data_IF_511551879546
#
_entry.id   IF_511551879546
#
_cell.length_a   1.000
_cell.length_b   1.000
_cell.length_c   1.000
_cell.angle_alpha   90.00
_cell.angle_beta   90.00
_cell.angle_gamma   90.00
#
_symmetry.space_group_name_H-M   'P 1'
#
loop_
_entity.id
_entity.type
_entity.pdbx_description
1 polymer ?
#
# COMPACT_ATOMS: atom_id res chain seq x y z
N UNK A 1 12.99 -21.12 -29.53
CA UNK A 1 13.22 -21.44 -28.22
C UNK A 1 11.73 -22.10 -27.24
N UNK A 2 11.03 -21.31 -27.09
CA UNK A 2 9.84 -21.71 -26.35
C UNK A 2 9.74 -22.53 -26.66
N UNK A 3 9.50 -23.65 -27.54
CA UNK A 3 9.06 -25.03 -28.05
C UNK A 3 9.82 -25.59 -27.25
N UNK A 4 11.86 -25.68 -27.42
CA UNK A 4 12.81 -26.34 -26.69
C UNK A 4 12.75 -25.92 -25.27
N UNK A 5 12.52 -24.57 -24.95
CA UNK A 5 12.29 -24.70 -23.17
C UNK A 5 11.45 -26.03 -22.62
N UNK A 6 9.94 -25.60 -23.32
CA UNK A 6 8.67 -26.37 -22.69
C UNK A 6 9.07 -27.88 -23.01
N UNK A 7 9.77 -28.42 -24.04
CA UNK A 7 10.38 -29.99 -24.52
C UNK A 7 11.19 -30.09 -22.83
N UNK A 8 12.19 -29.46 -22.88
CA UNK A 8 13.01 -29.65 -21.62
C UNK A 8 12.36 -29.42 -20.31
N UNK A 9 11.10 -29.07 -20.26
CA UNK A 9 10.43 -28.94 -18.78
C UNK A 9 11.39 -27.71 -18.19
N UNK A 10 11.79 -26.83 -18.67
CA UNK A 10 12.38 -25.74 -18.35
C UNK A 10 11.52 -24.31 -18.55
N UNK A 11 11.18 -23.64 -17.49
CA UNK A 11 10.54 -22.35 -17.38
C UNK A 11 10.75 -21.65 -18.39
N UNK A 12 9.55 -20.68 -18.81
CA UNK A 12 9.71 -20.15 -20.35
C UNK A 12 10.71 -18.49 -19.50
N UNK A 13 11.91 -18.79 -19.03
CA UNK A 13 12.82 -17.52 -18.37
C UNK A 13 13.94 -17.38 -18.92
N UNK A 14 14.28 -16.22 -19.59
CA UNK A 14 16.00 -16.01 -19.88
C UNK A 14 16.75 -15.14 -19.38
N UNK A 15 17.92 -15.22 -19.56
CA UNK A 15 18.45 -13.72 -18.62
C UNK A 15 18.53 -12.96 -19.96
N UNK A 16 18.72 -11.82 -19.46
CA UNK A 16 18.97 -10.44 -20.85
C UNK A 16 20.10 -10.76 -21.24
N UNK A 17 20.94 -11.06 -21.19
CA UNK A 17 22.14 -11.44 -21.70
C UNK A 17 21.89 -12.59 -23.07
N UNK A 18 21.33 -13.91 -22.95
CA UNK A 18 20.64 -14.61 -23.54
C UNK A 18 19.80 -13.80 -24.80
N UNK A 19 19.25 -13.49 -23.99
CA UNK A 19 18.28 -12.29 -25.17
C UNK A 19 19.00 -11.48 -26.20
N UNK A 20 19.56 -10.86 -26.02
CA UNK A 20 20.84 -9.93 -26.30
C UNK A 20 21.43 -10.72 -27.20
N UNK A 21 22.31 -12.15 -27.01
CA UNK A 21 22.57 -12.95 -27.73
C UNK A 21 22.06 -13.32 -29.09
N UNK A 22 20.87 -13.37 -28.81
CA UNK A 22 19.72 -14.03 -29.99
C UNK A 22 19.37 -12.85 -30.69
N UNK A 23 18.91 -11.31 -30.14
CA UNK A 23 18.98 -10.21 -30.89
C UNK A 23 19.90 -9.99 -31.54
N UNK A 24 21.14 -10.15 -31.26
CA UNK A 24 22.74 -10.19 -32.48
C UNK A 24 22.54 -10.70 -33.74
N UNK A 25 21.92 -12.17 -33.61
CA UNK A 25 21.75 -12.91 -34.37
C UNK A 25 20.49 -12.57 -35.86
N UNK A 26 19.67 -12.06 -35.44
CA UNK A 26 18.50 -11.23 -35.80
C UNK A 26 19.16 -9.48 -36.44
N UNK A 27 20.54 -9.85 -36.26
CA UNK A 27 21.09 -8.26 -36.89
C UNK A 27 20.85 -7.01 -36.21
N UNK A 28 19.51 -7.21 -34.78
CA UNK A 28 20.14 -5.56 -33.96
C UNK A 28 20.92 -5.61 -33.19
N UNK A 29 21.85 -4.76 -33.46
CA UNK A 29 23.52 -4.61 -33.29
C UNK A 29 23.21 -3.10 -32.25
N UNK A 30 22.30 -2.48 -31.99
CA UNK A 30 22.73 -1.34 -31.04
C UNK A 30 21.45 -1.41 -30.05
N UNK A 31 21.77 -1.03 -28.99
CA UNK A 31 21.11 -1.00 -27.56
C UNK A 31 19.60 -0.21 -27.72
N UNK A 32 19.53 0.44 -28.45
CA UNK A 32 17.88 1.26 -28.77
C UNK A 32 17.36 0.20 -29.54
N UNK A 33 17.60 -0.31 -30.73
CA UNK A 33 16.65 -1.21 -31.80
C UNK A 33 16.39 -2.64 -30.59
N UNK A 34 17.53 -3.16 -29.96
CA UNK A 34 17.14 -4.24 -29.29
C UNK A 34 16.02 -3.30 -27.74
N UNK A 35 16.30 -2.29 -27.19
CA UNK A 35 15.03 -1.54 -26.31
C UNK A 35 13.76 -1.71 -27.16
N UNK A 36 13.62 -1.07 -28.30
CA UNK A 36 12.25 -1.16 -28.96
C UNK A 36 11.54 -2.43 -29.71
N UNK A 37 12.84 -2.99 -30.06
CA UNK A 37 12.34 -4.57 -30.13
C UNK A 37 11.64 -5.18 -28.66
N UNK A 38 12.22 -4.71 -27.81
CA UNK A 38 11.34 -5.52 -26.32
C UNK A 38 10.39 -4.92 -26.12
N UNK A 39 10.31 -3.62 -26.19
CA UNK A 39 9.07 -2.58 -25.90
C UNK A 39 7.53 -2.80 -27.06
N UNK A 40 8.14 -3.10 -28.03
CA UNK A 40 7.24 -3.94 -29.12
C UNK A 40 6.81 -5.44 -28.68
N UNK A 41 7.68 -6.14 -28.42
CA UNK A 41 7.16 -7.36 -28.02
C UNK A 41 6.45 -7.07 -26.60
N UNK A 42 6.66 -6.67 -25.94
CA UNK A 42 5.66 -6.35 -24.63
C UNK A 42 4.30 -5.84 -24.70
N UNK A 43 4.48 -4.76 -25.64
CA UNK A 43 3.14 -4.57 -26.11
C UNK A 43 2.45 -5.30 -26.81
N UNK A 44 2.78 -6.41 -27.46
CA UNK A 44 2.26 -7.12 -27.97
C UNK A 44 1.74 -8.78 -27.23
N UNK A 45 2.47 -8.19 -25.86
CA UNK A 45 2.07 -9.58 -24.83
C UNK A 45 2.72 -10.93 -24.93
N UNK A 46 4.16 -10.78 -25.95
CA UNK A 46 4.66 -11.84 -26.26
C UNK A 46 6.37 -11.82 -25.11
N UNK A 47 6.71 -11.06 -25.01
CA UNK A 47 7.50 -11.29 -23.74
C UNK A 47 7.15 -10.29 -22.44
N UNK A 48 7.92 -10.57 -21.06
CA UNK A 48 8.24 -9.40 -19.98
C UNK A 48 9.13 -8.89 -19.61
N UNK A 49 10.16 -7.84 -19.65
CA UNK A 49 11.12 -7.75 -18.40
C UNK A 49 10.50 -6.77 -17.40
N UNK A 50 11.03 -7.19 -16.30
CA UNK A 50 10.69 -6.87 -15.22
C UNK A 50 11.92 -6.01 -14.40
N UNK A 51 12.69 -4.84 -15.40
CA UNK A 51 13.95 -4.35 -14.84
C UNK A 51 13.59 -3.73 -13.51
N UNK A 52 12.58 -3.45 -13.21
CA UNK A 52 12.31 -2.37 -11.78
C UNK A 52 11.88 -3.33 -10.42
N UNK A 53 11.77 -4.92 -10.42
CA UNK A 53 11.75 -5.76 -9.62
C UNK A 53 13.02 -6.69 -9.13
N UNK A 54 13.02 -6.37 -7.79
CA UNK A 54 14.42 -6.79 -7.67
C UNK A 54 14.41 -8.08 -7.52
N UNK A 55 15.40 -9.18 -8.19
CA UNK A 55 15.79 -10.59 -8.57
C UNK A 55 14.93 -10.67 -9.75
N UNK A 56 14.82 -9.78 -10.75
CA UNK A 56 14.68 -10.11 -11.94
C UNK A 56 14.67 -9.12 -12.78
N UNK A 57 15.94 -8.22 -12.33
CA UNK A 57 16.25 -7.29 -13.13
C UNK A 57 16.84 -7.67 -14.58
N UNK A 58 17.37 -9.04 -14.58
CA UNK A 58 18.00 -9.77 -15.79
C UNK A 58 17.51 -10.84 -16.41
N UNK A 59 15.85 -10.71 -15.98
CA UNK A 59 14.93 -11.88 -16.20
C UNK A 59 13.83 -11.84 -17.37
N UNK A 60 13.85 -12.17 -18.43
CA UNK A 60 13.11 -12.12 -19.72
C UNK A 60 11.97 -13.07 -19.62
N UNK A 61 10.99 -13.16 -18.96
CA UNK A 61 9.84 -13.59 -19.41
C UNK A 61 9.28 -14.04 -20.73
N UNK A 62 9.81 -14.56 -21.48
CA UNK A 62 9.35 -15.10 -22.99
C UNK A 62 7.99 -16.27 -23.48
N UNK A 63 7.39 -16.49 -22.46
CA UNK A 63 6.32 -16.68 -22.70
C UNK A 63 5.04 -15.87 -21.46
N UNK A 64 4.20 -14.69 -21.60
CA UNK A 64 3.65 -14.29 -20.41
C UNK A 64 2.54 -15.10 -20.09
N UNK A 65 1.86 -16.38 -20.74
CA UNK A 65 0.93 -17.17 -20.17
C UNK A 65 1.41 -17.99 -18.87
N UNK A 66 3.04 -18.13 -19.03
CA UNK A 66 3.34 -19.23 -18.40
C UNK A 66 3.27 -18.32 -16.51
N UNK A 67 3.47 -17.29 -16.69
CA UNK A 67 3.38 -16.31 -15.50
C UNK A 67 2.67 -16.01 -14.82
N UNK A 68 1.17 -15.83 -15.54
CA UNK A 68 -0.11 -16.05 -15.93
C UNK A 68 -0.51 -17.24 -14.96
N UNK A 69 -0.60 -18.60 -15.59
CA UNK A 69 -0.64 -19.91 -14.74
C UNK A 69 -0.55 -19.82 -13.56
N UNK A 70 0.96 -19.66 -13.49
CA UNK A 70 2.20 -19.17 -11.96
C UNK A 70 1.25 -18.56 -11.15
N UNK A 71 0.82 -17.47 -11.77
CA UNK A 71 0.14 -16.33 -10.32
C UNK A 71 -1.47 -17.75 -10.35
N UNK A 72 -2.20 -17.67 -11.33
CA UNK A 72 -2.91 -18.63 -11.07
C UNK A 72 -3.00 -19.37 -10.14
N UNK A 73 -1.60 -20.32 -9.93
CA UNK A 73 -1.59 -21.23 -8.76
C UNK A 73 -1.32 -20.76 -7.27
N UNK A 74 -1.35 -19.53 -6.83
CA UNK A 74 -1.18 -18.61 -6.19
C UNK A 74 -2.44 -18.37 -5.83
N UNK A 75 -3.23 -17.71 -6.46
CA UNK A 75 -4.66 -17.16 -6.73
C UNK A 75 -5.69 -17.93 -7.30
N UNK A 76 -6.21 -18.73 -6.23
CA UNK A 76 -7.03 -19.94 -6.57
C UNK A 76 -8.06 -20.47 -5.93
N UNK A 77 -8.89 -20.90 -6.48
CA UNK A 77 -10.72 -21.40 -5.23
C UNK A 77 -10.37 -22.98 -5.26
N UNK A 78 -9.58 -23.84 -5.98
CA UNK A 78 -8.82 -25.58 -6.46
C UNK A 78 -8.80 -25.48 -4.26
N UNK A 79 -9.26 -26.70 -4.40
CA UNK A 79 -8.72 -26.85 -2.47
C UNK A 79 -7.67 -27.86 -2.56
N UNK A 80 -7.24 -28.30 -3.82
CA UNK A 80 -5.60 -29.84 -3.90
C UNK A 80 -4.95 -28.14 -3.35
N UNK A 81 -4.78 -27.25 -4.82
CA UNK A 81 -3.61 -26.14 -4.63
C UNK A 81 -3.60 -25.57 -3.38
N UNK A 82 -5.19 -24.71 -2.82
CA UNK A 82 -5.20 -24.22 -1.57
C UNK A 82 -4.32 -24.96 -0.19
N UNK A 83 -4.72 -26.22 -0.45
CA UNK A 83 -4.03 -27.53 0.67
C UNK A 83 -2.38 -27.37 0.65
N UNK A 84 -2.03 -27.57 -0.69
CA UNK A 84 -0.58 -27.39 -0.85
C UNK A 84 0.02 -26.26 -0.77
N UNK A 85 -0.62 -24.86 -0.79
CA UNK A 85 -0.19 -23.40 -0.01
C UNK A 85 -0.47 -23.73 1.19
N UNK A 86 -0.90 -24.73 2.20
CA UNK A 86 -1.66 -24.39 3.86
C UNK A 86 -2.36 -22.99 3.77
N UNK A 87 -3.49 -23.30 2.82
CA UNK A 87 -4.00 -21.61 3.01
C UNK A 87 -4.73 -21.60 3.95
N UNK A 88 -4.85 -20.68 4.42
CA UNK A 88 -5.97 -20.69 5.50
C UNK A 88 -6.79 -19.40 5.78
N UNK A 89 -7.66 -19.22 5.55
CA UNK A 89 -8.82 -17.39 5.29
C UNK A 89 -7.88 -16.52 4.63
N UNK A 90 -7.00 -17.38 2.98
CA UNK A 90 -6.14 -15.91 2.51
C UNK A 90 -4.81 -15.73 3.21
N UNK A 91 -4.56 -16.63 4.25
CA UNK A 91 -3.28 -16.79 4.91
C UNK A 91 -2.80 -18.00 4.45
N UNK A 92 -1.21 -17.46 4.12
CA UNK A 92 0.02 -18.79 3.91
C UNK A 92 1.13 -18.52 4.48
N UNK A 93 2.19 -19.15 4.31
CA UNK A 93 3.94 -18.40 4.96
C UNK A 93 4.12 -18.58 3.46
N UNK A 94 5.42 -17.50 3.61
CA UNK A 94 6.37 -17.07 2.81
C UNK A 94 7.14 -18.79 1.96
N UNK A 95 7.16 -19.32 3.22
CA UNK A 95 7.92 -20.67 2.74
C UNK A 95 7.12 -21.84 1.42
N UNK A 96 5.86 -21.52 1.50
CA UNK A 96 4.47 -22.12 0.87
C UNK A 96 4.57 -21.62 0.02
N UNK A 97 4.59 -20.52 -0.53
CA UNK A 97 4.65 -19.56 -1.71
C UNK A 97 5.95 -19.99 -2.05
N UNK A 98 7.12 -20.04 -1.58
CA UNK A 98 8.19 -20.16 -2.21
C UNK A 98 8.50 -21.67 -3.09
N UNK A 99 7.66 -22.27 -2.28
CA UNK A 99 8.09 -24.13 -2.60
C UNK A 99 6.63 -24.36 -3.71
N UNK A 100 5.84 -23.43 -4.06
CA UNK A 100 4.38 -23.33 -5.02
C UNK A 100 5.87 -23.11 -6.14
N UNK A 101 6.45 -22.03 -6.09
CA UNK A 101 7.25 -21.12 -7.61
C UNK A 101 8.50 -21.88 -7.38
N UNK A 102 9.07 -22.57 -6.66
CA UNK A 102 9.92 -23.35 -7.27
C UNK A 102 9.76 -24.40 -7.55
N UNK A 103 8.47 -25.13 -7.79
CA UNK A 103 8.05 -26.53 -8.19
C UNK A 103 7.58 -26.36 -9.42
N UNK A 104 7.38 -24.89 -10.38
CA UNK A 104 7.15 -24.49 -11.51
C UNK A 104 8.23 -24.20 -12.30
N UNK A 105 9.43 -23.36 -11.69
CA UNK A 105 10.82 -22.69 -11.92
C UNK A 105 11.59 -23.49 -11.00
N UNK A 106 12.02 -24.59 -11.15
CA UNK A 106 13.16 -25.57 -10.96
C UNK A 106 14.30 -24.23 -11.29
N UNK A 107 15.37 -24.43 -10.33
CA UNK A 107 16.63 -24.16 -10.49
C UNK A 107 17.00 -24.47 -11.91
N UNK A 108 17.35 -23.35 -12.49
CA UNK A 108 17.78 -23.36 -14.28
C UNK A 108 19.09 -24.00 -13.97
N UNK A 109 19.54 -24.11 -15.10
CA UNK A 109 20.64 -24.70 -15.71
C UNK A 109 22.02 -23.31 -15.41
N UNK A 110 21.57 -22.16 -16.00
CA UNK A 110 21.79 -20.81 -15.93
C UNK A 110 22.55 -20.52 -14.48
N UNK A 111 22.00 -20.97 -13.04
CA UNK A 111 22.80 -20.26 -11.85
C UNK A 111 22.04 -19.67 -11.24
N UNK A 112 20.71 -19.16 -11.84
CA UNK A 112 19.50 -18.44 -10.90
C UNK A 112 18.72 -19.08 -10.23
N UNK A 113 18.19 -18.42 -9.11
CA UNK A 113 16.90 -18.82 -8.29
C UNK A 113 16.27 -17.41 -8.43
N UNK A 114 15.16 -17.57 -9.70
CA UNK A 114 14.28 -16.69 -10.42
C UNK A 114 13.27 -16.58 -8.75
N UNK A 115 13.11 -17.49 -7.86
CA UNK A 115 11.98 -17.39 -6.89
C UNK A 115 11.23 -16.53 -6.35
N UNK A 116 12.78 -15.87 -5.52
CA UNK A 116 12.15 -14.75 -4.47
C UNK A 116 11.82 -13.61 -5.77
N UNK A 117 12.69 -13.55 -7.01
CA UNK A 117 12.71 -12.32 -8.37
C UNK A 117 10.76 -12.53 -8.37
N UNK A 118 10.02 -13.87 -8.57
CA UNK A 118 8.76 -14.30 -8.61
C UNK A 118 7.69 -13.95 -7.91
N UNK A 119 8.30 -14.48 -6.59
CA UNK A 119 7.39 -13.83 -5.17
C UNK A 119 7.17 -12.27 -4.87
N UNK A 120 8.35 -11.33 -5.44
CA UNK A 120 8.12 -9.75 -5.02
C UNK A 120 7.87 -9.49 -6.50
N UNK A 121 7.73 -10.25 -7.70
CA UNK A 121 6.61 -9.67 -8.97
C UNK A 121 5.64 -9.78 -8.29
N UNK A 122 4.67 -10.86 -7.27
CA UNK A 122 3.41 -10.92 -7.03
C UNK A 122 2.99 -9.77 -6.22
N UNK A 123 4.03 -9.75 -5.37
CA UNK A 123 4.00 -8.42 -4.18
C UNK A 123 3.95 -6.99 -4.62
N UNK A 124 4.70 -6.91 -5.79
CA UNK A 124 4.50 -5.75 -6.66
C UNK A 124 3.04 -5.56 -7.60
N UNK A 125 2.41 -6.62 -8.01
CA UNK A 125 1.06 -6.68 -8.55
C UNK A 125 0.29 -7.02 -7.88
N UNK A 126 0.08 -6.98 -5.85
CA UNK A 126 -0.76 -6.66 -5.08
C UNK A 126 -1.26 -8.22 -4.77
N UNK A 127 -1.14 -9.07 -5.49
CA UNK A 127 -1.32 -10.63 -5.47
C UNK A 127 -1.37 -10.83 -4.18
N UNK A 128 0.32 -10.80 -3.40
CA UNK A 128 0.82 -11.51 -2.15
C UNK A 128 1.24 -10.05 -1.55
N UNK A 129 1.06 -10.20 0.30
CA UNK A 129 1.66 -9.07 1.02
C UNK A 129 2.36 -10.08 1.86
N UNK A 130 3.74 -9.93 2.02
CA UNK A 130 4.74 -10.47 3.31
C UNK A 130 3.87 -9.43 4.08
N UNK A 131 3.90 -10.33 5.58
CA UNK A 131 3.38 -9.81 6.93
C UNK A 131 4.15 -10.37 8.01
N UNK A 132 4.69 -10.27 9.24
CA UNK A 132 5.21 -10.18 10.07
C UNK A 132 5.21 -11.70 10.47
N UNK A 133 6.28 -12.75 11.08
CA UNK A 133 6.85 -13.92 11.54
C UNK A 133 6.83 -15.12 10.23
N UNK A 134 7.18 -14.41 9.03
CA UNK A 134 7.50 -15.17 7.26
C UNK A 134 5.94 -15.21 7.03
N UNK A 135 4.90 -15.09 8.01
CA UNK A 135 3.54 -15.00 7.06
C UNK A 135 3.13 -14.42 5.90
N UNK A 136 2.40 -14.85 4.72
CA UNK A 136 2.14 -13.80 4.11
C UNK A 136 0.76 -13.58 3.68
N UNK A 137 -0.04 -12.76 3.23
CA UNK A 137 -1.32 -12.46 2.82
C UNK A 137 -1.52 -12.82 1.66
N UNK A 138 -2.72 -13.14 0.85
CA UNK A 138 -3.23 -13.18 -0.35
C UNK A 138 -4.45 -12.76 -0.27
N UNK A 139 -4.32 -11.17 -1.26
CA UNK A 139 -5.56 -10.53 -1.05
C UNK A 139 -7.29 -10.82 -1.27
N UNK A 140 -6.91 -11.43 -2.77
CA UNK A 140 -7.90 -11.51 -3.44
C UNK A 140 -8.78 -13.09 -2.96
N UNK A 141 -7.51 -13.96 -1.83
CA UNK A 141 -8.15 -14.99 -1.28
C UNK A 141 -9.00 -15.05 0.18
N UNK A 142 -9.08 -13.76 0.38
CA UNK A 142 -9.92 -13.12 2.02
C UNK A 142 -10.98 -13.34 1.89
N UNK A 143 -11.68 -13.62 2.67
CA UNK A 143 -13.10 -13.82 2.90
C UNK A 143 -13.51 -12.63 2.46
N UNK A 144 -15.00 -12.37 1.75
CA UNK A 144 -15.33 -11.18 1.01
C UNK A 144 -16.36 -10.76 2.55
N UNK A 145 -16.42 -9.43 2.46
CA UNK A 145 -17.24 -8.64 3.47
C UNK A 145 -18.39 -7.50 2.75
N UNK A 146 -17.49 -7.29 1.19
CA UNK A 146 -18.59 -6.22 0.76
C UNK A 146 -19.64 -6.05 0.52
N UNK A 147 -20.44 -7.39 0.71
CA UNK A 147 -21.75 -7.13 1.45
C UNK A 147 -22.28 -7.08 2.69
N UNK A 148 -21.30 -7.32 3.53
CA UNK A 148 -21.86 -6.82 4.78
C UNK A 148 -22.62 -5.21 4.73
N UNK A 149 -23.39 -5.33 6.00
CA UNK A 149 -23.83 -3.92 6.33
C UNK A 149 -22.84 -2.86 7.31
N UNK A 150 -23.20 -1.82 6.53
CA UNK A 150 -22.09 -0.60 7.18
C UNK A 150 -22.10 -0.71 8.64
N UNK A 151 -23.44 -0.74 8.85
CA UNK A 151 -23.40 -0.65 10.70
C UNK A 151 -22.95 -1.89 11.60
N UNK A 152 -22.83 -3.07 10.76
CA UNK A 152 -22.43 -4.08 11.49
C UNK A 152 -20.44 -3.76 11.36
N UNK A 153 -20.18 -3.60 10.23
CA UNK A 153 -18.86 -2.79 10.24
C UNK A 153 -17.99 -1.73 11.48
N UNK A 154 -19.11 -0.67 11.56
CA UNK A 154 -19.37 0.46 12.63
C UNK A 154 -19.01 -0.07 13.44
N UNK A 155 -20.38 -1.32 14.22
CA UNK A 155 -20.73 -1.33 15.43
C UNK A 155 -18.89 -1.87 16.11
N UNK A 156 -18.63 -2.99 15.33
CA UNK A 156 -16.90 -3.95 15.78
C UNK A 156 -16.10 -3.11 15.93
N UNK A 157 -15.82 -1.41 14.92
CA UNK A 157 -15.06 -0.73 15.03
C UNK A 157 -15.19 -0.25 16.91
N UNK A 158 -16.15 0.58 16.80
CA UNK A 158 -16.88 1.16 17.70
C UNK A 158 -16.37 0.32 19.43
N UNK A 159 -17.54 -0.80 19.29
CA UNK A 159 -17.19 -1.96 20.57
C UNK A 159 -15.73 -1.60 21.35
N UNK A 160 -14.93 -2.71 20.21
CA UNK A 160 -13.60 -2.71 20.36
C UNK A 160 -12.49 -1.86 20.94
N UNK A 161 -13.36 -0.65 20.45
CA UNK A 161 -12.54 0.72 20.82
C UNK A 161 -12.30 0.77 22.72
N UNK A 162 -13.38 0.66 23.28
CA UNK A 162 -13.57 1.28 24.77
C UNK A 162 -13.54 0.02 25.76
N UNK A 163 -12.79 -0.78 25.00
CA UNK A 163 -11.99 -2.35 25.93
C UNK A 163 -10.59 -1.85 26.47
N UNK A 164 -9.83 -0.82 26.16
CA UNK A 164 -8.21 -1.41 26.28
C UNK A 164 -7.66 -0.67 27.42
N UNK A 165 -7.65 -1.53 28.34
CA UNK A 165 -6.45 -1.14 29.94
C UNK A 165 -5.15 -1.21 29.26
N UNK A 166 -4.41 0.00 29.16
CA UNK A 166 -2.81 0.15 29.04
C UNK A 166 -2.49 1.47 29.11
N UNK A 167 -1.86 1.63 29.71
CA UNK A 167 -0.95 3.19 29.87
C UNK A 167 -0.93 3.57 28.88
N UNK A 168 -1.78 4.87 28.39
CA UNK A 168 -2.33 5.52 27.57
C UNK A 168 -1.47 6.34 27.49
N UNK A 169 -0.80 7.71 26.28
CA UNK A 169 -0.63 8.78 26.57
C UNK A 169 -2.19 9.40 26.57
N UNK A 170 -2.02 10.98 27.44
CA UNK A 170 -2.88 11.74 28.10
C UNK A 170 -3.66 12.50 26.66
N UNK A 171 -5.47 12.47 26.68
CA UNK A 171 -5.84 13.10 26.26
C UNK A 171 -6.85 12.40 25.77
N UNK A 172 -8.30 13.27 25.07
CA UNK A 172 -9.38 12.66 24.61
C UNK A 172 -9.39 11.60 23.00
N UNK A 173 -9.02 10.58 22.62
CA UNK A 173 -9.70 10.03 21.57
C UNK A 173 -10.87 10.67 20.36
N UNK A 174 -10.69 10.46 19.26
CA UNK A 174 -11.41 11.22 18.67
C UNK A 174 -11.59 10.15 17.21
N UNK A 175 -12.97 10.24 16.98
CA UNK A 175 -13.37 9.32 15.80
C UNK A 175 -13.34 10.63 13.93
N UNK A 176 -12.46 10.01 13.65
CA UNK A 176 -12.52 10.78 11.83
C UNK A 176 -12.85 9.45 10.91
N UNK A 177 -13.77 10.22 10.04
CA UNK A 177 -14.44 9.11 9.15
C UNK A 177 -14.61 9.68 8.02
N UNK A 178 -14.27 8.75 6.61
CA UNK A 178 -14.43 9.78 5.19
C UNK A 178 -15.06 8.30 4.78
N UNK A 179 -15.71 8.64 3.36
CA UNK A 179 -16.17 7.82 2.11
C UNK A 179 -15.52 8.24 0.86
N UNK A 180 -15.26 7.47 0.05
CA UNK A 180 -15.09 7.70 -1.02
C UNK A 180 -15.37 7.25 -1.93
N UNK A 181 -15.99 8.03 -2.82
CA UNK A 181 -17.51 6.83 -4.26
C UNK A 181 -16.39 7.06 -5.24
N UNK A 182 -15.68 6.04 -5.32
CA UNK A 182 -15.63 6.14 -7.40
C UNK A 182 -16.54 5.30 -7.59
N UNK A 183 -15.86 5.85 -9.44
CA UNK A 183 -16.87 5.11 -10.39
C UNK A 183 -16.62 3.20 -10.46
N UNK A 184 -16.23 3.29 -11.32
CA UNK A 184 -15.81 1.14 -11.72
C UNK A 184 -14.19 1.31 -11.47
N UNK A 185 -14.20 0.27 -9.82
CA UNK A 185 -12.57 0.22 -9.62
C UNK A 185 -12.69 -1.47 -9.87
N UNK A 186 -11.39 -1.96 -10.06
CA UNK A 186 -10.68 -3.04 -10.59
C UNK A 186 -10.20 -4.05 -9.73
N UNK A 187 -10.54 -5.41 -9.00
CA UNK A 187 -10.21 -5.70 -7.87
C UNK A 187 -8.91 -5.66 -7.12
N UNK A 188 -8.14 -5.52 -8.35
CA UNK A 188 -6.75 -5.59 -8.23
C UNK A 188 -6.02 -4.26 -7.57
N UNK A 189 -6.69 -3.12 -7.99
CA UNK A 189 -6.28 -1.88 -7.26
C UNK A 189 -6.67 -2.22 -5.66
N UNK A 190 -7.59 -2.54 -5.23
CA UNK A 190 -8.41 -2.48 -4.16
C UNK A 190 -7.07 -3.81 -3.44
N UNK A 191 -6.65 -4.58 -3.87
CA UNK A 191 -5.67 -5.94 -3.70
C UNK A 191 -4.58 -5.00 -3.22
N UNK A 192 -4.06 -4.47 -3.87
CA UNK A 192 -2.68 -3.57 -3.74
C UNK A 192 -2.70 -2.58 -3.20
N UNK A 193 -4.01 -1.82 -2.85
CA UNK A 193 -4.12 -0.25 -1.82
C UNK A 193 -3.77 -1.35 -0.07
N UNK A 194 -5.05 -2.85 0.35
CA UNK A 194 -4.82 -3.45 0.85
C UNK A 194 -3.54 -3.74 1.06
N UNK A 195 -2.60 -4.17 0.43
CA UNK A 195 -1.07 -4.75 0.70
C UNK A 195 -0.47 -3.42 1.48
N UNK A 196 -0.75 -2.00 0.29
CA UNK A 196 0.08 -1.00 0.94
C UNK A 196 -0.16 -0.49 2.32
N UNK A 197 -1.63 -0.62 2.35
CA UNK A 197 -1.99 -0.31 4.36
C UNK A 197 -1.56 -1.45 5.05
N UNK A 198 -1.43 -2.23 4.68
CA UNK A 198 -0.62 -3.80 5.48
C UNK A 198 0.95 -3.43 5.91
N UNK A 199 1.28 -2.60 5.05
CA UNK A 199 2.71 -2.57 5.06
C UNK A 199 3.35 -0.79 5.58
N UNK A 200 2.24 -0.26 6.43
CA UNK A 200 1.91 0.52 7.09
C UNK A 200 3.11 0.90 8.26
N UNK A 201 4.14 1.46 8.62
CA UNK A 201 5.13 1.22 9.71
C UNK A 201 4.13 1.18 11.08
N UNK A 202 4.77 0.44 12.27
CA UNK A 202 3.86 0.60 13.77
C UNK A 202 2.63 -0.11 13.22
N UNK A 203 2.11 -1.30 12.65
CA UNK A 203 1.15 -1.45 12.70
C UNK A 203 0.47 -2.75 12.89
N UNK A 204 0.16 -2.99 13.86
CA UNK A 204 -0.28 -4.29 14.22
C UNK A 204 -2.03 -4.81 13.30
N UNK A 205 -1.82 -5.68 12.98
CA UNK A 205 -2.91 -6.09 11.90
C UNK A 205 -3.81 -7.03 12.76
N UNK A 206 -5.51 -6.37 13.21
CA UNK A 206 -5.63 -6.78 14.09
C UNK A 206 -6.69 -8.06 12.90
N UNK A 207 -7.25 -7.56 12.27
CA UNK A 207 -8.42 -8.28 11.01
C UNK A 207 -8.07 -7.79 9.78
N UNK A 208 -8.24 -8.78 8.52
CA UNK A 208 -8.11 -8.53 7.51
C UNK A 208 -8.94 -9.12 6.71
N UNK A 209 -9.72 -9.09 5.66
CA UNK A 209 -10.51 -9.53 4.73
C UNK A 209 -10.54 -8.60 3.47
N UNK A 210 -11.67 -9.63 2.13
CA UNK A 210 -10.70 -8.69 0.73
C UNK A 210 -11.28 -7.34 0.92
N UNK A 211 -10.57 -6.46 0.38
CA UNK A 211 -10.51 -5.32 0.25
C UNK A 211 -11.25 -4.52 1.57
N UNK A 212 -10.35 -4.66 2.76
CA UNK A 212 -10.51 -4.36 4.00
C UNK A 212 -9.56 -4.52 5.04
N UNK A 213 -9.18 -3.74 5.90
CA UNK A 213 -8.53 -4.15 7.35
C UNK A 213 -8.73 -3.29 8.33
N UNK A 214 -8.36 -4.13 9.52
CA UNK A 214 -8.14 -3.02 10.63
C UNK A 214 -6.88 -3.24 11.28
N UNK A 215 -6.57 -2.25 11.59
CA UNK A 215 -5.49 -1.67 12.64
C UNK A 215 -5.59 -1.05 13.51
N UNK A 216 -3.91 -1.42 14.46
CA UNK A 216 -3.82 -0.81 15.60
C UNK A 216 -2.03 -0.07 15.59
N UNK A 217 -2.11 1.06 15.99
CA UNK A 217 -0.41 1.32 16.35
C UNK A 217 -0.11 1.00 17.76
N UNK A 218 1.26 0.63 18.50
CA UNK A 218 1.64 0.93 19.92
C UNK A 218 0.91 2.28 20.06
N UNK A 219 0.81 3.35 20.16
CA UNK A 219 -0.24 4.34 20.84
C UNK A 219 -1.78 4.06 20.93
N UNK A 220 -2.10 2.67 20.44
CA UNK A 220 -3.30 2.64 20.26
C UNK A 220 -4.35 3.00 19.44
N UNK A 221 -3.68 3.87 18.83
CA UNK A 221 -4.76 4.76 17.36
C UNK A 221 -5.30 3.12 16.33
N UNK A 222 -6.19 3.16 16.13
CA UNK A 222 -7.38 2.45 15.06
C UNK A 222 -7.11 3.09 13.95
N UNK A 223 -7.03 2.47 12.98
CA UNK A 223 -7.41 2.84 11.66
C UNK A 223 -8.30 1.46 11.32
N UNK A 224 -9.48 1.49 10.25
CA UNK A 224 -10.26 0.73 9.63
C UNK A 224 -10.25 0.77 7.95
N UNK A 225 -9.81 0.53 7.43
CA UNK A 225 -10.38 0.57 6.05
C UNK A 225 -11.43 -0.57 5.48
N UNK A 226 -12.56 -0.19 4.95
CA UNK A 226 -13.67 -1.35 3.96
C UNK A 226 -13.88 -0.84 2.42
N UNK A 227 -14.16 -2.20 1.45
CA UNK A 227 -15.10 -1.25 0.71
C UNK A 227 -16.14 -1.82 0.38
N UNK A 228 -17.54 -0.99 -0.03
CA UNK A 228 -18.69 -1.45 -0.16
C UNK A 228 -19.04 -1.67 -1.58
N UNK A 229 -19.79 -2.34 -2.60
CA UNK A 229 -20.30 -2.29 -3.56
C UNK A 229 -21.93 -1.91 -3.60
N UNK A 230 -22.42 -0.97 -4.18
CA UNK A 230 -23.26 -0.69 -4.32
C UNK A 230 -24.05 -1.27 -5.66
N UNK A 231 -25.58 -1.36 -6.33
CA UNK A 231 -25.37 -1.95 -7.19
C UNK A 231 -25.86 -1.40 -8.32
N UNK A 232 -25.62 -0.16 -8.32
CA UNK A 232 -25.25 0.62 -9.73
C UNK A 232 -23.59 0.79 -9.85
N UNK A 233 -22.96 -0.34 -9.40
CA UNK A 233 -21.37 -0.71 -9.51
C UNK A 233 -20.65 0.40 -9.13
N UNK A 234 -20.96 1.39 -8.33
CA UNK A 234 -20.35 2.29 -7.44
C UNK A 234 -19.58 1.52 -6.40
N UNK A 235 -18.34 2.01 -6.58
CA UNK A 235 -17.54 1.55 -5.03
C UNK A 235 -17.19 2.74 -4.07
N UNK A 236 -17.83 2.51 -3.38
CA UNK A 236 -17.13 3.54 -1.82
C UNK A 236 -16.37 2.54 -0.79
N UNK A 237 -15.26 3.47 -0.47
CA UNK A 237 -13.99 3.04 0.44
C UNK A 237 -14.62 3.79 1.51
N UNK A 238 -15.02 3.20 2.20
CA UNK A 238 -14.73 3.61 4.15
C UNK A 238 -13.67 3.39 4.56
N UNK A 239 -13.03 4.65 5.01
CA UNK A 239 -12.28 4.83 6.15
C UNK A 239 -12.40 5.40 7.42
N UNK A 240 -12.48 4.65 8.59
CA UNK A 240 -12.50 5.46 9.91
C UNK A 240 -11.74 5.27 10.59
N UNK A 241 -10.80 6.47 11.82
CA UNK A 241 -9.60 6.23 12.02
C UNK A 241 -10.41 6.68 13.67
N UNK A 242 -9.75 5.78 14.99
CA UNK A 242 -10.06 6.55 16.34
C UNK A 242 -8.70 7.05 16.63
N UNK A 243 -7.72 7.97 16.89
CA UNK A 243 -6.92 8.62 17.59
C UNK A 243 -7.29 9.82 17.92
N UNK A 244 -5.75 10.65 19.16
CA UNK A 244 -6.15 11.79 19.51
C UNK A 244 -5.96 12.62 18.59
N UNK A 245 -5.31 12.54 17.03
CA UNK A 245 -5.50 13.28 16.40
C UNK A 245 -5.51 12.71 15.25
N UNK A 246 -6.86 12.09 14.75
CA UNK A 246 -7.83 11.18 13.99
C UNK A 246 -7.07 11.80 12.27
N UNK A 247 -7.30 12.95 12.10
CA UNK A 247 -7.14 13.77 10.69
C UNK A 247 -5.71 13.40 10.18
N UNK A 248 -4.85 13.31 10.99
CA UNK A 248 -3.64 13.36 10.13
C UNK A 248 -3.22 11.78 9.67
N UNK A 249 -3.56 11.16 10.58
CA UNK A 249 -4.18 9.34 9.67
C UNK A 249 -4.97 9.29 8.91
N UNK A 250 -6.19 9.84 8.77
CA UNK A 250 -7.25 10.32 7.72
C UNK A 250 -6.32 10.62 6.78
N UNK A 251 -5.61 11.93 6.53
CA UNK A 251 -4.95 12.46 5.68
C UNK A 251 -3.59 11.53 4.91
N UNK A 252 -3.17 11.24 5.45
CA UNK A 252 -2.04 9.61 5.06
C UNK A 252 -2.79 8.79 4.12
N UNK A 253 -4.19 8.00 4.87
CA UNK A 253 -5.03 6.84 4.19
C UNK A 253 -5.49 7.81 2.77
N UNK A 254 -5.85 9.05 2.95
CA UNK A 254 -6.52 9.95 1.76
C UNK A 254 -5.29 9.89 0.44
N UNK A 255 -3.84 10.41 0.88
CA UNK A 255 -2.93 10.23 0.39
C UNK A 255 -2.58 8.81 -0.55
N UNK A 256 -2.61 7.86 0.21
CA UNK A 256 -3.06 6.46 -0.21
C UNK A 256 -3.87 6.20 -1.13
N UNK A 257 -4.89 6.09 -0.91
CA UNK A 257 -5.67 5.93 -1.95
C UNK A 257 -5.59 7.14 -3.37
N UNK A 258 -5.15 8.52 -3.10
CA UNK A 258 -4.62 8.98 -4.14
C UNK A 258 -3.91 8.77 -4.69
N UNK A 259 -2.85 8.12 -4.36
CA UNK A 259 -1.64 7.82 -5.31
C UNK A 259 -1.83 5.97 -5.96
N UNK A 260 -2.71 5.18 -5.31
CA UNK A 260 -3.37 3.81 -5.79
C UNK A 260 -4.51 3.80 -6.47
N UNK A 261 -5.08 4.67 -6.68
CA UNK A 261 -6.42 5.01 -7.62
C UNK A 261 -6.33 6.61 -8.45
N UNK A 262 -5.05 6.93 -8.34
CA UNK A 262 -4.80 8.07 -8.96
C UNK A 262 -5.81 8.07 -10.55
N UNK A 263 -5.54 7.38 -11.49
CA UNK A 263 -6.16 7.01 -12.77
C UNK A 263 -7.85 6.68 -12.59
N UNK A 264 -8.61 6.78 -11.54
CA UNK A 264 -10.03 6.20 -11.07
C UNK A 264 -11.15 7.59 -10.62
N UNK A 265 -11.66 7.81 -11.52
CA UNK A 265 -12.91 8.58 -11.41
C UNK A 265 -13.51 8.85 -9.96
N UNK A 266 -12.89 9.48 -9.21
CA UNK A 266 -13.66 10.54 -7.64
C UNK A 266 -14.99 10.90 -7.96
N UNK A 267 -15.80 9.91 -7.92
CA UNK A 267 -17.19 10.92 -8.05
C UNK A 267 -17.68 12.07 -6.68
N UNK A 268 -16.81 11.30 -5.38
CA UNK A 268 -17.52 12.56 -4.22
C UNK A 268 -17.09 11.75 -3.11
N UNK A 269 -16.37 12.49 -2.27
CA UNK A 269 -15.91 12.43 -0.69
C UNK A 269 -17.20 13.03 0.29
N UNK A 270 -17.61 11.77 1.25
CA UNK A 270 -18.51 12.53 2.37
C UNK A 270 -17.76 12.32 3.43
N UNK A 271 -17.61 13.08 4.13
CA UNK A 271 -17.27 13.15 5.76
C UNK A 271 -18.45 12.85 6.94
N UNK A 272 -18.04 12.21 7.99
CA UNK A 272 -19.08 11.36 9.12
C UNK A 272 -18.59 12.83 10.36
N UNK A 273 -19.76 12.76 11.15
CA UNK A 273 -19.23 14.01 12.19
C UNK A 273 -19.02 12.34 13.22
N UNK A 274 -17.99 12.80 14.00
CA UNK A 274 -17.54 11.79 15.28
C UNK A 274 -18.44 11.54 16.26
N UNK A 275 -19.21 12.13 16.35
CA UNK A 275 -20.90 11.68 17.19
C UNK A 275 -21.65 10.83 16.25
N UNK A 276 -22.01 11.17 14.95
CA UNK A 276 -23.00 10.24 14.40
C UNK A 276 -22.74 9.59 14.11
N UNK A 277 -20.85 9.00 13.92
CA UNK A 277 -20.43 7.85 13.51
C UNK A 277 -20.83 6.80 14.70
N UNK A 278 -20.12 7.06 16.20
CA UNK A 278 -20.12 6.33 16.82
C UNK A 278 -21.91 5.49 17.34
N UNK A 279 -22.83 6.79 17.01
CA UNK A 279 -24.08 6.09 16.88
C UNK A 279 -24.12 5.00 15.68
N UNK A 280 -24.13 4.14 16.01
CA UNK A 280 -24.19 2.78 14.65
C UNK A 280 -25.19 3.36 14.00
N UNK A 281 -26.50 4.05 13.82
CA UNK A 281 -27.46 4.15 12.68
C UNK A 281 -26.66 5.43 11.56
N UNK A 282 -26.73 4.95 10.76
CA UNK A 282 -26.14 6.34 9.78
C UNK A 282 -27.46 7.45 9.48
N UNK A 283 -27.14 8.21 10.16
CA UNK A 283 -27.89 9.57 10.11
C UNK A 283 -27.49 10.38 8.70
N UNK A 284 -28.69 10.72 8.06
CA UNK A 284 -28.17 11.68 6.73
C UNK A 284 -27.79 12.93 7.37
N UNK A 285 -28.26 13.21 8.37
CA UNK A 285 -27.85 14.44 8.98
C UNK A 285 -26.47 15.28 9.39
N UNK A 286 -25.61 13.75 9.83
CA UNK A 286 -24.36 13.38 10.11
C UNK A 286 -23.53 13.38 9.12
N UNK A 287 -23.61 13.54 7.84
CA UNK A 287 -22.82 13.34 6.63
C UNK A 287 -22.79 14.37 5.50
N UNK A 288 -21.31 15.29 5.65
CA UNK A 288 -21.16 15.95 4.71
C UNK A 288 -20.35 16.06 3.18
N UNK A 289 -20.92 16.42 2.16
CA UNK A 289 -19.57 16.28 1.16
C UNK A 289 -18.54 16.96 1.20
N UNK A 290 -17.42 16.99 0.56
CA UNK A 290 -16.44 17.77 0.75
C UNK A 290 -16.30 18.80 -0.36
N UNK A 291 -17.16 18.91 -1.13
CA UNK A 291 -17.91 19.87 -2.14
C UNK A 291 -19.03 20.92 -1.23
N UNK A 292 -19.55 20.19 -0.33
CA UNK A 292 -20.50 21.38 0.70
C UNK A 292 -19.34 21.99 1.73
N UNK A 293 -18.50 21.16 2.38
CA UNK A 293 -17.51 21.64 3.40
C UNK A 293 -16.51 22.86 2.44
N UNK A 294 -15.79 22.63 1.32
CA UNK A 294 -15.42 23.81 0.59
C UNK A 294 -16.03 24.74 0.11
N UNK A 295 -17.56 24.85 0.07
CA UNK A 295 -18.13 25.93 -0.42
C UNK A 295 -18.41 26.70 0.86
N UNK A 296 -18.67 25.95 2.00
CA UNK A 296 -19.00 26.77 3.67
C UNK A 296 -17.71 26.81 4.55
N UNK A 297 -16.69 26.58 3.83
CA UNK A 297 -15.45 27.06 4.84
C UNK A 297 -15.41 28.51 5.10
N UNK A 298 -16.39 29.03 4.73
CA UNK A 298 -16.61 30.59 5.43
C UNK A 298 -17.63 30.65 6.72
N UNK A 299 -18.50 29.60 6.76
CA UNK A 299 -19.87 29.46 7.67
C UNK A 299 -19.96 28.27 8.41
N UNK A 300 -20.35 28.33 9.36
CA UNK A 300 -20.82 27.54 10.67
C UNK A 300 -21.09 26.08 10.38
N UNK A 301 -20.98 24.86 10.55
CA UNK A 301 -21.46 23.69 9.95
C UNK A 301 -22.46 23.15 11.12
N UNK A 302 -23.51 22.75 11.01
CA UNK A 302 -24.57 22.03 12.13
C UNK A 302 -25.27 20.51 12.06
N UNK A 303 -24.80 20.28 12.55
CA UNK A 303 -25.19 18.69 12.80
C UNK A 303 -26.01 18.47 13.92
N UNK A 304 -26.68 17.71 13.64
CA UNK A 304 -28.23 17.63 14.94
C UNK A 304 -28.06 16.92 16.01
N UNK A 305 -27.00 16.21 15.77
CA UNK A 305 -26.81 15.13 16.85
C UNK A 305 -26.53 15.65 18.02
N UNK A 306 -26.59 15.78 19.15
CA UNK A 306 -26.83 16.39 20.78
C UNK A 306 -25.13 16.66 20.62
N UNK A 307 -24.41 15.66 20.60
CA UNK A 307 -22.47 16.28 20.73
C UNK A 307 -21.85 16.15 19.58
N UNK A 308 -22.77 16.63 18.37
CA UNK A 308 -22.28 16.82 16.83
C UNK A 308 -21.70 18.87 17.39
N UNK A 309 -21.05 18.79 16.30
CA UNK A 309 -21.07 20.39 16.08
C UNK A 309 -22.34 21.37 15.69
N UNK A 310 -22.52 21.70 16.89
CA UNK A 310 -23.72 22.39 16.99
C UNK A 310 -23.23 24.46 16.85
N UNK A 311 -23.98 25.32 16.80
CA UNK A 311 -23.74 26.67 17.04
C UNK A 311 -24.82 26.69 18.37
N UNK A 312 -23.83 26.68 19.29
CA UNK A 312 -24.66 27.08 20.79
C UNK A 312 -24.74 28.08 20.58
N UNK A 313 -25.85 29.13 20.73
CA UNK A 313 -25.73 30.09 21.09
C UNK A 313 -24.59 30.87 22.10
N UNK A 314 -24.23 31.64 22.04
CA UNK A 314 -23.39 32.23 23.18
C UNK A 314 -21.80 31.11 23.17
N UNK A 315 -21.52 30.14 22.61
CA UNK A 315 -19.66 29.85 22.38
C UNK A 315 -19.43 29.76 21.16
N UNK A 316 -18.08 30.69 21.15
CA UNK A 316 -17.52 29.92 19.47
C UNK A 316 -17.36 28.43 19.01
N UNK A 317 -18.35 28.42 18.16
CA UNK A 317 -18.21 27.13 17.51
C UNK A 317 -16.52 26.67 17.01
N UNK A 318 -16.02 25.74 16.69
CA UNK A 318 -15.17 25.27 16.08
C UNK A 318 -14.94 26.32 14.98
N UNK A 319 -13.71 27.41 15.12
CA UNK A 319 -13.30 27.86 14.01
C UNK A 319 -12.46 27.13 12.65
N UNK A 320 -13.05 26.41 11.89
CA UNK A 320 -12.42 26.51 10.44
C UNK A 320 -11.69 27.89 10.33
N UNK A 321 -10.17 27.87 10.38
CA UNK A 321 -9.39 28.55 10.16
C UNK A 321 -9.89 29.24 8.74
N UNK A 322 -10.56 30.22 8.36
CA UNK A 322 -10.80 31.14 7.34
C UNK A 322 -9.54 31.21 6.10
N UNK A 323 -10.31 30.68 4.79
CA UNK A 323 -9.53 30.96 3.86
C UNK A 323 -8.68 32.12 3.80
N UNK A 324 -8.70 32.90 4.54
CA UNK A 324 -7.84 34.16 4.55
C UNK A 324 -6.91 34.53 5.87
N UNK A 325 -7.20 33.32 6.67
CA UNK A 325 -6.43 33.17 7.82
C UNK A 325 -4.99 32.98 7.62
N UNK A 326 -4.03 33.87 8.54
CA UNK A 326 -2.37 33.81 7.96
C UNK A 326 -1.75 32.50 7.55
N UNK A 327 -2.40 31.16 8.16
CA UNK A 327 -1.98 29.76 8.27
C UNK A 327 -2.34 29.06 6.50
N UNK A 328 -3.71 30.03 6.20
CA UNK A 328 -4.22 29.23 4.96
C UNK A 328 -3.79 29.45 4.18
N UNK A 329 -2.94 31.13 3.73
CA UNK A 329 -2.09 31.46 2.91
C UNK A 329 -0.92 30.37 2.59
N UNK A 330 -0.50 30.23 4.11
CA UNK A 330 0.85 29.37 4.05
C UNK A 330 0.64 27.90 3.66
N UNK A 331 -0.32 27.35 4.08
CA UNK A 331 -0.41 26.34 4.05
C UNK A 331 -0.86 25.91 2.25
N UNK A 332 -1.60 26.66 1.60
CA UNK A 332 -1.58 27.12 -0.30
C UNK A 332 -0.02 27.43 -0.77
N UNK A 333 0.50 28.00 -0.29
CA UNK A 333 1.70 28.81 -0.51
C UNK A 333 2.95 27.56 -0.50
N UNK A 334 3.05 26.41 0.80
CA UNK A 334 3.64 25.44 0.90
C UNK A 334 3.40 24.62 1.14
N UNK A 335 2.52 24.27 0.86
CA UNK A 335 1.59 22.64 0.28
C UNK A 335 1.92 21.34 -0.06
N UNK A 336 3.25 22.30 -1.53
CA UNK A 336 3.75 21.54 -2.43
C UNK A 336 5.19 21.13 -1.76
N UNK A 337 6.05 22.13 -1.04
CA UNK A 337 6.89 21.33 -0.29
C UNK A 337 6.64 21.41 1.36
N UNK A 338 5.20 20.97 1.62
CA UNK A 338 5.13 19.86 2.74
C UNK A 338 5.50 18.22 2.68
N UNK A 339 5.46 18.00 1.36
CA UNK A 339 5.33 16.33 0.73
C UNK A 339 6.99 16.07 0.86
N UNK A 340 7.96 17.22 0.84
CA UNK A 340 9.40 17.00 0.86
C UNK A 340 9.59 16.80 1.90
N UNK A 341 8.92 18.04 2.79
CA UNK A 341 9.30 18.13 4.07
C UNK A 341 8.67 16.73 5.52
N UNK A 342 7.54 16.26 4.97
CA UNK A 342 6.80 15.56 5.55
C UNK A 342 7.72 13.97 5.53
N UNK A 343 7.88 14.24 4.36
CA UNK A 343 8.93 12.77 3.77
C UNK A 343 10.38 12.85 4.51
N UNK A 344 11.40 14.12 4.64
CA UNK A 344 12.68 14.86 5.21
C UNK A 344 11.81 14.37 6.62
N UNK A 345 11.05 14.41 7.60
CA UNK A 345 10.30 14.30 9.20
C UNK A 345 10.47 12.86 8.56
N UNK A 346 9.97 12.36 8.18
CA UNK A 346 10.10 10.89 7.84
C UNK A 346 11.12 9.87 8.43
N UNK A 347 12.12 10.64 7.62
CA UNK A 347 13.34 10.36 7.50
C UNK A 347 14.12 10.93 8.75
N UNK A 348 14.17 11.88 9.35
CA UNK A 348 14.47 12.22 10.42
C UNK A 348 13.93 11.41 12.03
N UNK A 349 12.85 11.11 11.38
CA UNK A 349 12.22 10.33 13.18
C UNK A 349 12.30 8.19 12.78
N UNK A 350 12.75 8.33 11.63
CA UNK A 350 13.54 6.95 11.64
C UNK A 350 14.70 6.56 11.95
N UNK A 351 15.79 7.79 12.42
CA UNK A 351 17.13 7.77 13.05
C UNK A 351 17.62 8.52 14.31
N UNK A 352 16.32 9.18 14.86
CA UNK A 352 16.15 9.95 15.98
C UNK A 352 17.79 10.64 15.87
N UNK A 353 17.92 11.23 16.76
CA UNK A 353 18.88 12.81 17.17
C UNK A 353 20.25 11.72 17.56
N UNK A 354 20.99 10.94 16.62
CA UNK A 354 21.75 10.62 17.64
C UNK A 354 22.49 10.10 16.13
N UNK A 355 23.67 11.01 15.81
CA UNK A 355 24.60 10.87 14.61
C UNK A 355 24.96 12.86 14.27
N UNK A 356 25.63 13.48 15.42
CA UNK A 356 25.66 14.99 15.12
C UNK A 356 26.59 15.42 16.04
N UNK A 357 27.24 14.67 17.02
CA UNK A 357 27.55 15.01 18.30
C UNK A 357 28.93 13.61 18.47
N UNK A 358 30.02 13.97 17.51
CA UNK A 358 31.06 13.14 17.90
C UNK A 358 31.74 12.43 16.67
N UNK A 359 32.37 13.85 16.57
CA UNK A 359 33.79 13.89 16.07
C UNK A 359 33.98 15.13 15.07
N UNK A 360 34.50 15.74 15.99
CA UNK A 360 35.37 16.80 15.56
C UNK A 360 36.25 17.28 17.36
N UNK A 361 37.56 16.87 17.22
CA UNK A 361 38.42 16.91 18.20
C UNK A 361 39.63 16.53 18.56
N UNK A 362 40.64 16.88 17.53
CA UNK A 362 42.02 16.80 17.85
C UNK A 362 42.89 15.69 16.96
N UNK A 363 43.44 16.17 15.61
CA UNK A 363 44.94 17.97 15.45
C UNK A 363 46.05 17.05 16.38
N UNK A 364 46.66 16.95 15.28
CA UNK A 364 48.03 17.02 15.64
C UNK A 364 49.08 15.78 15.22
N UNK A 365 49.99 15.42 15.30
CA UNK A 365 51.03 15.83 14.15
C UNK A 365 51.58 15.12 12.76
N UNK A 366 51.50 15.65 11.63
CA UNK A 366 52.86 15.70 11.05
C UNK A 366 53.56 14.50 10.19
N UNK A 367 53.91 14.71 8.87
CA UNK A 367 54.84 14.11 8.17
C UNK A 367 55.52 13.04 8.56
N UNK A 368 55.68 12.31 7.14
CA UNK A 368 56.55 12.58 6.03
C UNK A 368 56.37 11.16 4.93
N UNK A 369 56.37 10.76 3.70
CA UNK A 369 56.14 10.17 2.74
C UNK A 369 57.59 9.50 2.37
N UNK A 370 57.48 8.04 1.55
CA UNK A 370 58.08 7.25 0.66
C UNK A 370 59.26 6.43 1.20
N UNK A 371 59.77 5.27 1.09
CA UNK A 371 60.99 4.68 0.21
C UNK A 371 61.32 3.51 0.49
N UNK A 372 60.97 2.43 -1.12
CA UNK A 372 60.99 1.13 -0.76
C UNK A 372 62.98 0.96 -0.61
N UNK A 373 63.47 0.06 0.20
CA UNK A 373 64.97 -0.95 -0.35
C UNK A 373 64.93 -1.83 0.76
N UNK A 374 65.15 -2.80 0.83
CA UNK A 374 66.23 -3.94 0.47
C UNK A 374 67.01 -4.37 1.68
N UNK A 375 67.30 -5.50 1.92
CA UNK A 375 68.32 -6.28 2.61
C UNK A 375 67.99 -6.73 4.43
N UNK A 376 68.04 -7.69 4.88
CA UNK A 376 69.07 -8.99 4.51
C UNK A 376 67.85 -9.69 5.05
#
# INVERSE_FOLDING_TARGET
MRKALASAGEPPLITLGEFEGMAKRCSLKTPDDLRRCMDRLSDMGELRHFSEVPGLESAVVIDPKWLADLMARIVTTDAGRMAELGMENGWTSMKALERVVQSVCPASSSGGSWVDGLVRLMQHCGLVCAAANEMAVVPPMLPDKMTQSLKSHRAALVEQSGSQSGHLPAGPRRWWSAQYKYGRLLDHRLSRLLCRLLLLPDVEVLNVWRFGARLRRPQGDVLAMTCTRRLDKDYTIHVAVCAQVPELLGARVSALLGEELADVELKDIQYECAACFVDTEPSETGSYSAVMLRRKAAAKLVCEHPDGPHPVEGTPGYDILAADAPGASWLRTHARGLRPLMRAMELMWRHGPQEAQGQAGGSGEARRPAATAVMS
#
